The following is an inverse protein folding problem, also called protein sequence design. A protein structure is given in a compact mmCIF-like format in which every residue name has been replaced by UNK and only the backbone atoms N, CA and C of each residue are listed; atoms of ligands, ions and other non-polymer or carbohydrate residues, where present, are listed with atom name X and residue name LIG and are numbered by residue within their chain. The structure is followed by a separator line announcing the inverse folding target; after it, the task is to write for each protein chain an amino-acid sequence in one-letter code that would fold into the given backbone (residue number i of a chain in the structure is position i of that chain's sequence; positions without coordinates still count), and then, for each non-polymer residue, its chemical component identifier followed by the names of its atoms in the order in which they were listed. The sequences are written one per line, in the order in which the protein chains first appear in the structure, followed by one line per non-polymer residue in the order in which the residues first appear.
data_IF_882537738548
#
_entry.id   IF_882537738548
#
_cell.length_a   1.000
_cell.length_b   1.000
_cell.length_c   1.000
_cell.angle_alpha   90.00
_cell.angle_beta   90.00
_cell.angle_gamma   90.00
#
_symmetry.space_group_name_H-M   'P 1'
#
loop_
_entity.id
_entity.type
_entity.pdbx_description
1 polymer ?
#
# COMPACT_ATOMS: atom_id res chain seq x y z
N UNK A 1 12.99 -6.31 3.44
CA UNK A 1 11.72 -6.04 3.24
C UNK A 1 11.35 -4.91 3.96
N UNK A 2 11.69 -4.52 4.84
CA UNK A 2 10.72 -3.35 6.04
C UNK A 2 12.00 -1.55 4.79
N UNK A 3 13.08 -2.10 4.40
CA UNK A 3 13.83 -0.87 3.39
C UNK A 3 13.29 -0.51 2.56
N UNK A 4 12.81 -1.59 1.33
CA UNK A 4 11.62 -1.15 -0.14
C UNK A 4 10.62 -0.53 0.65
N UNK A 5 9.76 -0.53 1.67
CA UNK A 5 8.61 -0.15 2.21
C UNK A 5 9.13 1.41 1.94
N UNK A 6 10.01 1.83 2.60
CA UNK A 6 10.48 3.18 2.91
C UNK A 6 10.96 3.71 1.60
N UNK A 7 11.64 2.87 0.79
CA UNK A 7 12.14 3.45 -0.96
C UNK A 7 11.09 3.78 -1.54
N UNK A 8 10.14 3.28 -1.65
CA UNK A 8 8.98 2.98 -2.36
C UNK A 8 7.62 3.58 -1.96
N UNK A 9 7.86 4.45 -1.26
CA UNK A 9 6.77 5.55 -0.47
C UNK A 9 5.39 4.13 -0.54
N UNK A 10 5.26 2.84 -0.32
CA UNK A 10 4.67 2.18 -0.23
C UNK A 10 3.64 2.46 0.08
N UNK A 11 3.05 3.06 1.51
CA UNK A 11 2.48 3.55 2.24
C UNK A 11 1.93 5.31 2.51
N UNK A 12 0.49 5.73 2.05
CA UNK A 12 0.38 6.89 2.47
C UNK A 12 0.69 7.71 3.40
N UNK A 13 1.31 9.08 3.61
CA UNK A 13 2.15 9.72 4.84
C UNK A 13 0.85 9.55 6.20
N UNK A 14 -0.69 10.08 5.33
CA UNK A 14 -1.41 9.63 6.46
C UNK A 14 -1.60 8.18 7.35
N UNK A 15 -0.74 7.21 6.67
CA UNK A 15 -0.65 6.04 7.88
C UNK A 15 -0.44 5.93 8.94
N UNK A 16 0.75 6.91 8.79
CA UNK A 16 1.51 7.27 9.68
C UNK A 16 0.66 7.71 11.51
N UNK A 17 0.14 9.16 10.50
CA UNK A 17 -0.53 10.57 10.94
C UNK A 17 -1.78 9.71 11.80
N UNK A 18 -2.14 8.40 10.99
CA UNK A 18 -3.67 8.10 11.49
C UNK A 18 -3.83 7.90 13.37
N UNK A 19 -2.94 7.61 14.17
CA UNK A 19 -3.23 7.96 15.74
C UNK A 19 -3.61 9.07 16.29
N UNK A 20 -2.72 10.14 15.22
CA UNK A 20 -2.98 11.83 15.80
C UNK A 20 -4.52 11.94 14.89
N UNK A 21 -5.12 11.73 14.32
CA UNK A 21 -6.45 11.72 13.48
C UNK A 21 -7.15 11.42 14.35
N UNK A 22 -7.00 9.92 14.94
CA UNK A 22 -8.22 9.84 15.37
C UNK A 22 -8.15 9.71 17.26
N UNK A 23 -6.74 10.45 17.58
CA UNK A 23 -6.82 11.04 18.72
C UNK A 23 -7.29 12.61 19.12
N UNK A 24 -7.34 13.17 18.17
CA UNK A 24 -7.62 14.34 17.78
C UNK A 24 -9.45 14.66 18.20
N UNK A 25 -9.92 13.75 17.71
CA UNK A 25 -11.96 13.43 18.12
C UNK A 25 -11.66 13.69 19.40
N UNK A 26 -10.74 13.69 20.12
CA UNK A 26 -11.64 13.94 22.12
C UNK A 26 -12.15 15.08 22.33
N UNK A 27 -13.07 15.12 22.66
CA UNK A 27 -13.68 16.53 23.19
C UNK A 27 -14.29 16.13 24.85
N UNK A 28 -14.27 14.56 25.90
CA UNK A 28 -14.77 14.68 26.61
C UNK A 28 -13.84 14.39 28.22
N UNK A 29 -14.12 15.45 28.71
CA UNK A 29 -13.32 15.29 29.88
C UNK A 29 -13.76 13.48 30.73
N UNK A 30 -13.24 12.69 30.79
CA UNK A 30 -13.68 11.29 31.63
C UNK A 30 -13.37 11.17 32.69
N UNK A 31 -14.46 11.97 33.67
CA UNK A 31 -14.23 11.84 35.36
C UNK A 31 -13.95 10.87 36.03
N UNK A 32 -13.51 10.03 35.23
CA UNK A 32 -13.62 8.26 35.27
C UNK A 32 -12.94 7.44 35.02
N UNK A 33 -11.61 7.33 35.69
CA UNK A 33 -10.07 6.22 34.88
C UNK A 33 -10.23 5.22 34.56
N UNK A 34 -11.39 4.66 35.03
CA UNK A 34 -11.74 3.26 34.32
C UNK A 34 -12.04 3.13 32.77
N UNK A 35 -13.22 3.89 32.48
CA UNK A 35 -14.13 4.21 31.27
C UNK A 35 -12.81 4.65 30.61
N UNK A 36 -12.17 5.69 30.94
CA UNK A 36 -10.93 6.03 29.92
C UNK A 36 -10.35 5.06 29.18
N UNK A 37 -9.57 4.09 30.32
CA UNK A 37 -8.86 2.81 30.13
C UNK A 37 -9.38 2.36 28.64
N UNK A 38 -10.64 1.90 28.85
CA UNK A 38 -12.01 0.87 28.45
C UNK A 38 -11.91 1.66 26.83
N UNK A 39 -11.98 2.94 26.94
CA UNK A 39 -12.19 4.03 25.33
C UNK A 39 -10.89 3.50 24.64
N UNK A 40 -9.54 3.75 25.70
CA UNK A 40 -8.30 4.26 25.10
C UNK A 40 -8.13 2.82 24.69
N UNK A 41 -8.36 1.78 25.08
CA UNK A 41 -8.10 0.25 24.56
C UNK A 41 -8.85 -0.01 23.01
N UNK A 42 -10.37 0.10 22.89
CA UNK A 42 -11.25 -0.34 21.81
C UNK A 42 -10.73 1.26 20.69
N UNK A 43 -9.97 2.31 20.88
CA UNK A 43 -9.20 3.47 19.87
C UNK A 43 -8.02 2.56 19.66
N UNK A 44 -7.01 1.97 20.32
CA UNK A 44 -6.04 1.22 19.94
C UNK A 44 -6.20 -0.18 19.30
N UNK A 45 -6.96 -0.77 19.82
CA UNK A 45 -7.84 -1.39 18.58
C UNK A 45 -8.30 -1.66 17.24
N UNK A 46 -9.16 -0.55 16.72
CA UNK A 46 -9.94 -0.24 15.71
C UNK A 46 -8.51 0.54 14.96
N UNK A 47 -7.98 1.46 15.09
CA UNK A 47 -6.80 2.06 15.25
C UNK A 47 -5.77 0.63 14.20
N UNK A 48 -5.50 0.02 15.14
CA UNK A 48 -4.50 -1.21 14.17
C UNK A 48 -4.83 -2.38 13.08
N UNK A 49 -6.58 -2.20 13.81
CA UNK A 49 -7.57 -3.24 12.66
C UNK A 49 -7.32 -2.03 11.33
N UNK A 50 -7.59 -1.01 11.51
CA UNK A 50 -7.67 0.13 9.94
C UNK A 50 -6.25 0.13 9.61
N UNK A 51 -5.10 0.12 10.29
CA UNK A 51 -3.65 0.22 9.82
C UNK A 51 -4.07 -1.24 9.02
N UNK A 52 -4.30 -2.33 9.53
CA UNK A 52 -4.00 -3.82 9.12
C UNK A 52 -4.91 -3.63 7.53
N UNK A 53 -5.90 -3.49 7.43
CA UNK A 53 -7.07 -3.33 6.06
C UNK A 53 -6.09 -2.48 5.11
N UNK A 54 -6.10 -1.54 5.62
CA UNK A 54 -5.46 -0.55 4.74
C UNK A 54 -3.43 -1.29 4.09
N UNK A 55 -2.98 -1.73 4.80
CA UNK A 55 -1.95 -2.39 4.59
C UNK A 55 -1.94 -3.59 3.49
N UNK A 56 -3.14 -4.17 3.58
CA UNK A 56 -3.61 -5.23 2.83
C UNK A 56 -4.02 -4.71 1.74
N UNK A 57 -4.78 -3.55 1.88
CA UNK A 57 -5.25 -3.21 0.15
C UNK A 57 -4.30 -2.30 -0.49
N UNK A 58 -3.45 -1.57 0.35
CA UNK A 58 -1.93 -1.40 -0.48
C UNK A 58 -1.30 -2.82 -1.28
N UNK A 59 -0.87 -3.91 -0.21
CA UNK A 59 -0.49 -4.86 -0.73
C UNK A 59 -1.04 -5.01 -1.99
N UNK A 60 -2.13 -5.81 -2.32
CA UNK A 60 -3.18 -6.27 -3.12
C UNK A 60 -2.96 -5.23 -4.81
N UNK A 61 -2.85 -3.97 -4.25
CA UNK A 61 -2.78 -3.17 -5.45
C UNK A 61 -1.47 -3.00 -5.96
N UNK A 62 -0.59 -2.92 -5.08
CA UNK A 62 0.95 -3.26 -5.99
C UNK A 62 1.34 -4.43 -6.25
N UNK A 63 0.42 -5.62 -6.12
CA UNK A 63 0.53 -7.14 -6.51
C UNK A 63 0.19 -6.95 -8.14
N UNK A 64 -1.35 -6.04 -7.81
CA UNK A 64 -1.94 -6.13 -9.40
C UNK A 64 -0.86 -4.83 -10.75
N UNK A 65 -0.72 -4.05 -9.79
CA UNK A 65 0.72 -3.00 -10.93
C UNK A 65 1.95 -4.10 -10.89
N UNK A 66 2.65 -4.69 -10.03
CA UNK A 66 4.15 -5.67 -10.79
C UNK A 66 3.35 -6.75 -11.73
N UNK A 67 2.52 -7.15 -12.10
CA UNK A 67 1.91 -8.23 -12.96
C UNK A 67 1.37 -7.39 -13.89
N UNK A 68 0.66 -6.15 -13.78
CA UNK A 68 0.16 -5.24 -15.27
C UNK A 68 1.86 -4.48 -16.17
N UNK A 69 2.85 -4.08 -14.87
CA UNK A 69 4.28 -4.42 -15.39
C UNK A 69 4.85 -5.27 -16.14
N UNK A 70 4.95 -6.14 -15.41
CA UNK A 70 5.18 -7.61 -16.47
C UNK A 70 5.00 -8.20 -17.36
N UNK A 71 3.11 -7.90 -17.68
CA UNK A 71 2.77 -8.26 -18.71
C UNK A 71 3.04 -7.39 -20.21
N UNK A 72 3.38 -5.89 -19.71
CA UNK A 72 3.40 -4.94 -20.20
C UNK A 72 5.19 -4.86 -21.00
N UNK A 73 6.00 -5.15 -20.02
CA UNK A 73 7.16 -5.82 -20.15
C UNK A 73 7.34 -6.97 -21.40
N UNK A 74 6.69 -8.31 -20.92
CA UNK A 74 6.29 -8.93 -21.76
C UNK A 74 6.52 -8.77 -23.43
N UNK A 75 4.88 -8.20 -23.58
CA UNK A 75 4.39 -7.76 -24.75
C UNK A 75 5.04 -7.00 -25.50
N UNK A 76 6.21 -5.57 -24.87
CA UNK A 76 7.47 -5.14 -25.47
C UNK A 76 8.43 -5.81 -26.03
N UNK A 77 8.52 -6.73 -25.30
CA UNK A 77 9.82 -8.09 -25.57
C UNK A 77 9.30 -8.87 -26.72
N UNK A 78 8.21 -9.14 -26.48
CA UNK A 78 7.87 -10.20 -27.73
C UNK A 78 7.83 -8.94 -29.13
N UNK A 79 6.87 -8.03 -28.88
CA UNK A 79 7.14 -7.08 -30.04
C UNK A 79 8.17 -6.84 -31.01
N UNK A 80 9.65 -6.58 -30.03
CA UNK A 80 11.31 -6.36 -30.33
C UNK A 80 11.57 -7.55 -30.94
N UNK A 81 10.97 -8.93 -30.64
CA UNK A 81 11.65 -10.35 -31.57
C UNK A 81 11.14 -9.77 -32.21
N UNK A 82 9.79 -9.76 -32.67
CA UNK A 82 9.06 -10.03 -33.64
C UNK A 82 9.41 -9.06 -34.74
N UNK A 83 9.88 -7.76 -34.91
CA UNK A 83 10.69 -6.88 -36.03
C UNK A 83 12.14 -7.09 -36.31
N UNK A 84 12.57 -7.59 -35.15
CA UNK A 84 14.02 -8.20 -35.20
C UNK A 84 13.82 -9.15 -36.71
N UNK A 85 13.26 -10.25 -36.29
CA UNK A 85 13.03 -11.84 -37.02
C UNK A 85 12.60 -11.19 -38.59
N UNK A 86 11.74 -9.85 -38.98
CA UNK A 86 10.50 -9.63 -39.80
C UNK A 86 11.89 -8.74 -40.68
N UNK A 87 12.71 -8.03 -40.03
CA UNK A 87 14.00 -7.13 -41.02
C UNK A 87 15.05 -8.60 -41.29
N UNK A 88 15.58 -9.54 -41.07
CA UNK A 88 16.55 -10.73 -41.29
C UNK A 88 15.99 -11.21 -42.38
N UNK A 89 14.42 -11.54 -42.50
CA UNK A 89 13.94 -12.11 -43.59
C UNK A 89 13.78 -10.77 -44.85
N UNK A 90 14.12 -9.81 -45.01
CA UNK A 90 14.32 -8.72 -46.20
C UNK A 90 15.36 -8.38 -46.48
N UNK A 91 16.61 -9.29 -45.85
CA UNK A 91 17.78 -8.89 -46.49
C UNK A 91 18.76 -9.89 -46.84
N UNK A 92 17.78 -11.11 -46.75
CA UNK A 92 18.51 -12.20 -47.52
C UNK A 92 17.91 -12.51 -48.92
#
# INVERSE_FOLDING_TARGET
MLEIRIHCKFLPQNFDHLENFVSSIDYLPLNNNQKAIEIKNKRFKIIKEAKRHWLNYFLNIYEIKIQEYEQQYQNEFIKLESLLSNNNDKTM
#
